data_IF_126214015942
#
_entry.id   IF_126214015942
#
_cell.length_a   1.000
_cell.length_b   1.000
_cell.length_c   1.000
_cell.angle_alpha   90.00
_cell.angle_beta   90.00
_cell.angle_gamma   90.00
#
_symmetry.space_group_name_H-M   'P 1'
#
loop_
_entity.id
_entity.type
_entity.pdbx_description
1 polymer ?
#
# COMPACT_ATOMS: atom_id res chain seq x y z
N UNK A 1 -38.18 -0.68 -79.83
CA UNK A 1 -39.15 -0.82 -78.60
C UNK A 1 -39.26 0.88 -77.85
N UNK A 2 -40.50 1.00 -77.34
CA UNK A 2 -41.18 2.09 -76.77
C UNK A 2 -40.06 3.10 -76.04
N UNK A 3 -40.41 4.24 -75.47
CA UNK A 3 -40.97 5.31 -75.53
C UNK A 3 -40.32 7.06 -75.46
N UNK A 4 -41.18 7.76 -75.89
CA UNK A 4 -41.45 9.36 -75.25
C UNK A 4 -40.81 9.63 -73.77
N UNK A 5 -40.28 10.89 -73.49
CA UNK A 5 -40.93 11.70 -74.35
C UNK A 5 -40.13 12.96 -72.86
N UNK A 6 -39.35 13.93 -72.90
CA UNK A 6 -39.70 15.30 -72.36
C UNK A 6 -38.73 15.62 -70.92
N UNK A 7 -38.27 16.29 -70.53
CA UNK A 7 -38.19 17.56 -69.97
C UNK A 7 -39.16 17.96 -69.01
N UNK A 8 -38.11 19.07 -67.92
CA UNK A 8 -38.49 20.48 -68.12
C UNK A 8 -37.92 20.86 -66.52
N UNK A 9 -36.86 21.41 -66.81
CA UNK A 9 -36.85 23.32 -66.41
C UNK A 9 -36.31 23.62 -64.98
N UNK A 10 -35.62 24.72 -64.32
CA UNK A 10 -35.00 26.14 -64.54
C UNK A 10 -35.00 26.73 -63.61
N UNK A 11 -33.95 27.28 -63.09
CA UNK A 11 -33.74 28.47 -62.55
C UNK A 11 -34.99 28.96 -61.35
N UNK A 12 -34.56 29.70 -59.78
CA UNK A 12 -33.55 31.03 -60.05
C UNK A 12 -34.24 32.05 -59.04
N UNK A 13 -33.46 32.43 -57.82
CA UNK A 13 -33.19 33.34 -57.26
C UNK A 13 -34.90 33.70 -55.95
N UNK A 14 -34.49 33.90 -55.09
CA UNK A 14 -34.81 35.05 -53.59
C UNK A 14 -36.02 35.97 -53.66
N UNK A 15 -36.36 36.19 -52.91
CA UNK A 15 -36.92 37.31 -52.18
C UNK A 15 -37.89 37.73 -51.08
N UNK A 16 -37.93 38.25 -49.99
CA UNK A 16 -38.73 39.46 -49.14
C UNK A 16 -40.05 38.83 -48.30
N UNK A 17 -39.97 39.47 -47.43
CA UNK A 17 -39.44 40.80 -46.42
C UNK A 17 -40.95 40.76 -45.16
N UNK A 18 -40.24 40.97 -43.98
CA UNK A 18 -41.05 41.48 -42.85
C UNK A 18 -42.08 41.25 -41.96
N UNK A 19 -42.32 41.40 -40.79
CA UNK A 19 -41.90 42.26 -40.08
C UNK A 19 -42.53 41.95 -38.58
N UNK A 20 -42.30 42.67 -37.30
CA UNK A 20 -42.22 43.36 -36.33
C UNK A 20 -42.25 43.40 -35.03
N UNK A 21 -41.03 44.33 -34.54
CA UNK A 21 -40.95 45.06 -32.97
C UNK A 21 -40.98 43.94 -31.45
N UNK A 22 -39.89 43.98 -31.31
CA UNK A 22 -40.04 44.79 -29.90
C UNK A 22 -38.81 44.94 -29.40
N UNK A 23 -37.88 45.78 -28.91
CA UNK A 23 -36.57 46.42 -28.28
C UNK A 23 -36.60 46.05 -26.61
N UNK A 24 -34.89 45.27 -26.11
CA UNK A 24 -35.02 44.96 -25.28
C UNK A 24 -33.61 44.70 -24.93
N UNK A 25 -32.22 45.36 -24.64
CA UNK A 25 -30.78 45.05 -24.57
C UNK A 25 -30.68 44.42 -23.56
N UNK A 26 -29.57 43.62 -23.76
CA UNK A 26 -29.34 42.74 -22.51
C UNK A 26 -27.72 42.45 -23.15
N UNK A 27 -26.37 42.89 -22.53
CA UNK A 27 -25.46 43.13 -22.49
C UNK A 27 -25.59 41.60 -21.50
N UNK A 28 -24.77 40.63 -22.27
CA UNK A 28 -24.00 39.63 -21.14
C UNK A 28 -22.87 39.07 -21.91
N UNK A 29 -22.10 39.63 -21.03
CA UNK A 29 -20.49 39.98 -20.70
C UNK A 29 -19.53 38.69 -21.16
N UNK A 30 -18.40 38.44 -21.87
CA UNK A 30 -17.44 38.31 -21.82
C UNK A 30 -17.30 37.65 -19.94
N UNK A 31 -17.37 36.28 -19.82
CA UNK A 31 -17.17 35.74 -18.89
C UNK A 31 -15.73 34.72 -19.08
N UNK A 32 -14.72 35.35 -19.43
CA UNK A 32 -13.30 34.89 -19.57
C UNK A 32 -12.91 34.32 -17.73
N UNK A 33 -13.80 33.40 -17.43
CA UNK A 33 -13.96 33.09 -16.20
C UNK A 33 -12.64 31.99 -16.07
N UNK A 34 -11.29 31.81 -15.07
CA UNK A 34 -10.72 30.92 -15.15
C UNK A 34 -11.06 29.42 -15.67
N UNK A 35 -10.38 28.86 -16.36
CA UNK A 35 -10.57 27.55 -16.92
C UNK A 35 -10.41 26.39 -15.44
N UNK A 36 -11.81 26.33 -15.01
CA UNK A 36 -11.95 25.38 -13.97
C UNK A 36 -11.64 23.99 -14.53
N UNK A 37 -10.60 23.31 -14.91
CA UNK A 37 -10.52 22.13 -15.11
C UNK A 37 -10.61 21.20 -14.00
N UNK A 38 -12.15 20.73 -14.57
CA UNK A 38 -12.66 19.89 -13.21
C UNK A 38 -12.20 18.54 -14.06
N UNK A 39 -11.77 17.73 -12.81
CA UNK A 39 -10.74 16.79 -13.28
C UNK A 39 -11.53 15.74 -12.56
N UNK A 40 -12.46 14.78 -13.32
CA UNK A 40 -13.11 13.38 -12.85
C UNK A 40 -12.50 12.47 -12.98
N UNK A 41 -10.84 12.20 -12.75
CA UNK A 41 -10.31 11.20 -12.38
C UNK A 41 -9.16 11.98 -11.55
N UNK A 42 -9.02 10.20 -10.54
CA UNK A 42 -7.80 10.91 -9.85
C UNK A 42 -6.47 10.71 -10.73
N UNK A 43 -5.61 11.47 -10.61
CA UNK A 43 -4.07 11.32 -10.96
C UNK A 43 -3.48 10.53 -10.78
N UNK A 44 -2.85 9.60 -11.73
CA UNK A 44 -2.03 8.58 -11.81
C UNK A 44 -0.88 8.35 -12.91
N UNK A 45 0.02 7.92 -12.76
CA UNK A 45 1.63 7.79 -12.68
C UNK A 45 1.32 6.72 -13.90
N UNK A 46 0.49 7.27 -14.82
CA UNK A 46 1.23 5.92 -15.97
C UNK A 46 2.55 4.92 -16.35
N UNK A 47 2.85 3.91 -15.65
CA UNK A 47 3.97 2.99 -15.87
C UNK A 47 4.88 2.81 -16.81
N UNK A 48 4.05 3.23 -18.15
CA UNK A 48 4.64 2.19 -19.32
C UNK A 48 4.99 1.12 -19.82
N UNK A 49 6.21 0.92 -19.09
CA UNK A 49 6.66 -0.54 -19.36
C UNK A 49 8.02 -0.19 -17.94
N UNK A 50 8.69 -1.36 -17.65
CA UNK A 50 10.07 -1.23 -16.74
C UNK A 50 10.89 -1.01 -17.25
N UNK A 51 11.72 0.05 -16.76
CA UNK A 51 12.64 0.81 -17.08
C UNK A 51 12.26 2.06 -17.66
N UNK A 52 11.17 2.52 -18.47
CA UNK A 52 10.79 3.75 -19.19
C UNK A 52 11.00 4.60 -17.68
N UNK A 53 11.98 5.63 -18.44
CA UNK A 53 12.44 6.76 -17.41
C UNK A 53 11.82 8.38 -18.23
N UNK A 54 11.43 8.64 -16.89
CA UNK A 54 10.84 10.62 -17.43
C UNK A 54 11.24 11.54 -16.66
N UNK A 55 11.16 12.96 -17.23
CA UNK A 55 11.55 13.96 -16.11
C UNK A 55 10.13 14.48 -16.08
N UNK A 56 10.13 14.83 -14.39
CA UNK A 56 8.76 15.21 -13.96
C UNK A 56 9.44 16.98 -13.36
N UNK A 57 9.36 18.00 -13.72
CA UNK A 57 9.23 19.49 -13.78
C UNK A 57 7.99 20.06 -13.64
N UNK A 58 7.56 20.46 -12.56
CA UNK A 58 6.02 20.99 -12.41
C UNK A 58 6.53 21.91 -11.28
N UNK A 59 7.38 22.29 -10.68
CA UNK A 59 8.11 23.33 -10.10
C UNK A 59 8.84 24.44 -10.29
N UNK A 60 8.22 25.47 -10.59
CA UNK A 60 8.84 26.63 -10.70
C UNK A 60 10.22 26.84 -9.98
N UNK A 61 11.69 27.04 -10.91
CA UNK A 61 12.90 27.24 -10.25
C UNK A 61 13.61 26.15 -9.22
N UNK A 62 12.74 24.28 -10.13
CA UNK A 62 13.69 23.60 -9.33
C UNK A 62 13.37 22.76 -10.69
N UNK A 63 15.12 21.85 -10.64
CA UNK A 63 15.10 20.51 -11.92
C UNK A 63 14.53 19.58 -11.79
N UNK A 64 13.85 19.78 -12.97
CA UNK A 64 12.65 18.39 -13.14
C UNK A 64 13.71 17.08 -12.35
N UNK A 65 12.91 16.09 -11.43
CA UNK A 65 13.50 14.76 -11.01
C UNK A 65 12.80 13.93 -12.38
N UNK A 66 13.86 12.74 -11.95
CA UNK A 66 13.72 11.83 -12.98
C UNK A 66 13.17 10.67 -12.75
N UNK A 67 12.12 9.99 -12.77
CA UNK A 67 11.00 8.99 -12.08
C UNK A 67 11.68 7.83 -13.23
N UNK A 68 11.94 6.41 -12.83
CA UNK A 68 12.06 5.74 -13.59
C UNK A 68 11.30 4.40 -13.36
N UNK A 69 10.32 3.74 -13.95
CA UNK A 69 9.61 2.80 -13.81
C UNK A 69 10.35 1.38 -13.55
N UNK A 70 9.68 0.95 -12.26
CA UNK A 70 10.26 -0.65 -11.70
C UNK A 70 9.92 -1.33 -11.96
N UNK A 71 8.32 -1.21 -11.86
CA UNK A 71 6.97 -2.30 -11.89
C UNK A 71 6.06 -1.87 -12.85
N UNK A 72 5.49 -2.74 -13.87
CA UNK A 72 3.99 -2.03 -13.85
C UNK A 72 2.54 -2.62 -13.26
N UNK A 73 2.91 -4.00 -12.70
CA UNK A 73 1.94 -4.53 -11.52
C UNK A 73 2.83 -4.96 -10.69
N UNK A 74 2.40 -3.90 -8.95
CA UNK A 74 1.80 -2.72 -9.21
C UNK A 74 2.43 -1.59 -10.25
N UNK A 75 2.26 -0.67 -10.47
CA UNK A 75 3.19 0.13 -10.88
C UNK A 75 3.99 1.20 -9.63
N UNK A 76 5.29 0.82 -9.76
CA UNK A 76 6.21 1.12 -8.69
C UNK A 76 7.01 1.69 -9.42
N UNK A 77 8.02 3.10 -9.11
CA UNK A 77 8.32 4.27 -9.39
C UNK A 77 10.09 4.58 -8.45
N UNK A 78 10.70 4.33 -8.81
CA UNK A 78 12.25 5.46 -8.58
C UNK A 78 12.21 6.14 -8.63
N UNK A 79 12.79 7.49 -7.54
CA UNK A 79 13.05 8.31 -8.12
C UNK A 79 14.60 8.84 -7.55
N UNK A 80 15.33 9.01 -8.36
CA UNK A 80 16.48 8.73 -7.81
C UNK A 80 17.01 10.67 -7.34
N UNK A 81 17.64 10.61 -6.29
CA UNK A 81 17.77 12.17 -5.80
C UNK A 81 16.37 12.96 -5.65
N UNK A 82 15.66 12.36 -5.00
CA UNK A 82 14.37 13.19 -4.66
C UNK A 82 14.81 14.10 -3.28
N UNK A 83 15.29 13.69 -2.70
CA UNK A 83 15.80 14.19 -1.51
C UNK A 83 17.22 15.26 -1.58
N UNK A 84 16.55 15.95 -1.79
CA UNK A 84 18.30 17.12 -1.48
C UNK A 84 18.99 16.99 -0.12
N UNK A 85 20.11 17.02 -0.22
CA UNK A 85 21.07 16.82 1.45
C UNK A 85 20.22 17.76 2.40
N UNK A 86 19.83 18.74 2.57
CA UNK A 86 19.23 19.68 3.74
C UNK A 86 18.33 18.99 4.03
N UNK A 87 17.31 18.49 3.11
CA UNK A 87 16.16 18.11 3.06
C UNK A 87 16.31 16.59 4.58
N UNK A 88 17.74 15.87 3.70
CA UNK A 88 18.14 14.27 4.38
C UNK A 88 18.41 15.04 5.75
N UNK A 89 19.25 15.72 5.76
CA UNK A 89 19.75 16.09 7.35
C UNK A 89 18.60 16.58 7.89
N UNK A 90 18.18 17.66 7.82
CA UNK A 90 17.01 17.72 8.67
C UNK A 90 15.94 16.63 8.90
N UNK A 91 15.73 15.81 8.00
CA UNK A 91 14.48 14.62 8.64
C UNK A 91 15.62 13.69 9.56
N UNK A 92 16.63 13.58 9.23
CA UNK A 92 17.71 12.80 9.82
C UNK A 92 17.50 13.46 11.53
N UNK A 93 17.98 14.80 11.49
CA UNK A 93 18.12 15.19 12.42
C UNK A 93 16.42 14.93 13.35
N UNK A 94 15.34 15.29 13.16
CA UNK A 94 14.41 15.35 13.87
C UNK A 94 13.79 13.91 13.89
N UNK A 95 14.05 12.37 13.13
CA UNK A 95 14.06 11.27 13.60
C UNK A 95 14.92 10.75 14.72
N UNK A 96 15.99 11.68 14.63
CA UNK A 96 17.12 11.07 15.85
C UNK A 96 16.65 11.53 17.35
N UNK A 97 16.29 12.82 17.54
CA UNK A 97 15.52 13.71 18.30
C UNK A 97 14.23 13.48 18.50
N UNK A 98 13.71 12.64 17.82
CA UNK A 98 12.08 12.03 18.21
C UNK A 98 12.18 10.86 18.92
N UNK A 99 10.99 10.87 19.92
CA UNK A 99 11.25 9.81 20.70
C UNK A 99 11.06 8.28 20.18
N UNK A 100 12.01 7.24 19.91
CA UNK A 100 12.15 6.25 19.00
C UNK A 100 11.24 5.38 20.26
N UNK A 101 10.40 4.71 19.27
CA UNK A 101 8.90 3.61 19.83
C UNK A 101 9.68 1.99 19.47
N UNK A 102 9.62 1.53 20.10
CA UNK A 102 9.53 -0.20 19.75
C UNK A 102 8.38 -0.03 18.22
N UNK A 103 8.70 -0.73 17.06
CA UNK A 103 7.45 -1.07 16.48
C UNK A 103 7.49 -2.75 15.99
N UNK A 104 7.79 -3.32 16.72
CA UNK A 104 7.48 -4.87 16.65
C UNK A 104 6.04 -4.52 17.19
N UNK A 105 5.72 -5.97 16.12
CA UNK A 105 3.81 -5.78 15.57
C UNK A 105 3.35 -7.04 17.08
N UNK A 106 4.02 -7.59 17.63
CA UNK A 106 3.92 -9.07 18.60
C UNK A 106 3.04 -8.11 19.59
N UNK A 107 2.02 -8.14 19.82
CA UNK A 107 0.88 -7.85 20.98
C UNK A 107 0.78 -8.81 21.91
N UNK A 108 1.64 -8.76 23.24
CA UNK A 108 0.95 -9.83 23.74
C UNK A 108 -0.23 -10.07 24.44
N UNK A 109 -0.80 -8.91 24.42
CA UNK A 109 -2.96 -8.88 24.42
C UNK A 109 -3.59 -9.56 23.60
N UNK A 110 -2.91 -10.53 23.27
CA UNK A 110 -3.71 -11.54 22.30
C UNK A 110 -4.29 -12.67 23.63
N UNK A 111 -4.63 -12.26 24.77
CA UNK A 111 -4.88 -13.28 25.51
C UNK A 111 -6.35 -13.52 25.46
N UNK A 112 -6.33 -15.31 25.22
CA UNK A 112 -8.22 -15.65 24.52
C UNK A 112 -8.83 -15.82 23.84
N UNK A 113 -8.45 -15.97 22.65
CA UNK A 113 -9.58 -16.19 21.35
C UNK A 113 -9.83 -17.67 21.23
N UNK A 114 -10.88 -17.88 21.80
CA UNK A 114 -11.33 -19.62 21.97
C UNK A 114 -10.44 -20.09 20.47
N UNK A 115 -10.73 -19.67 19.53
CA UNK A 115 -10.12 -19.93 18.31
C UNK A 115 -9.06 -20.45 18.39
N UNK A 116 -7.87 -19.38 18.69
CA UNK A 116 -6.14 -20.32 18.95
C UNK A 116 -6.24 -21.22 19.79
N UNK A 117 -6.71 -21.97 20.95
CA UNK A 117 -6.80 -22.96 21.58
C UNK A 117 -8.09 -23.97 21.06
N UNK A 118 -8.16 -24.36 19.98
CA UNK A 118 -9.13 -25.20 19.03
C UNK A 118 -8.17 -25.82 18.18
N UNK A 119 -8.17 -27.14 18.12
CA UNK A 119 -7.68 -28.40 17.12
C UNK A 119 -8.58 -27.60 15.37
N UNK A 120 -9.71 -27.67 15.55
CA UNK A 120 -10.23 -27.36 14.05
C UNK A 120 -9.95 -25.79 13.37
N UNK A 121 -9.19 -24.61 14.22
CA UNK A 121 -9.23 -23.97 13.63
C UNK A 121 -8.06 -24.00 13.21
N UNK A 122 -6.57 -25.05 13.31
CA UNK A 122 -5.63 -25.29 12.89
C UNK A 122 -5.17 -26.19 11.86
N UNK A 123 -6.60 -27.05 11.77
CA UNK A 123 -6.51 -28.16 10.97
C UNK A 123 -7.34 -27.50 9.62
N UNK A 124 -6.46 -26.68 8.89
CA UNK A 124 -6.99 -26.19 7.64
C UNK A 124 -7.32 -26.83 6.88
N UNK A 125 -6.81 -28.24 6.50
CA UNK A 125 -7.25 -29.30 5.68
C UNK A 125 -8.51 -30.49 5.88
N UNK A 126 -8.68 -30.07 7.45
CA UNK A 126 -9.45 -31.29 7.88
C UNK A 126 -9.11 -32.34 7.83
N UNK A 127 -8.11 -33.19 7.84
CA UNK A 127 -7.24 -34.21 7.80
C UNK A 127 -7.37 -34.57 8.91
N UNK A 128 -7.67 -34.37 10.24
CA UNK A 128 -7.30 -34.32 11.68
C UNK A 128 -5.49 -34.62 11.88
N UNK A 129 -5.07 -33.85 11.33
CA UNK A 129 -3.22 -33.54 11.29
C UNK A 129 -2.33 -32.45 11.09
N UNK A 130 -2.67 -31.63 11.87
CA UNK A 130 -1.66 -30.50 11.69
C UNK A 130 -0.56 -30.86 11.17
N UNK A 131 -0.16 -30.10 10.14
CA UNK A 131 1.25 -29.53 9.32
C UNK A 131 2.20 -28.90 9.70
N UNK A 132 3.01 -28.56 8.99
CA UNK A 132 3.98 -27.43 9.29
C UNK A 132 3.43 -26.20 8.44
N UNK A 133 2.86 -26.20 7.78
CA UNK A 133 2.49 -25.15 7.19
C UNK A 133 0.88 -24.73 7.85
N UNK A 134 0.51 -25.67 8.04
CA UNK A 134 -0.74 -25.00 9.15
C UNK A 134 -0.44 -24.24 10.14
N UNK A 135 0.59 -24.71 10.95
CA UNK A 135 1.08 -24.02 11.80
C UNK A 135 1.78 -22.91 11.43
N UNK A 136 2.44 -22.84 10.59
CA UNK A 136 2.98 -21.38 10.45
C UNK A 136 1.75 -20.53 9.70
N UNK A 137 0.83 -21.11 9.75
CA UNK A 137 -0.30 -19.93 8.70
C UNK A 137 -0.98 -19.77 9.99
N UNK A 138 -1.40 -20.42 11.21
CA UNK A 138 -1.77 -19.97 12.64
C UNK A 138 -0.95 -18.98 13.01
N UNK A 139 0.39 -19.32 12.99
CA UNK A 139 1.23 -18.17 13.55
C UNK A 139 1.62 -17.32 13.13
N UNK A 140 1.34 -16.77 11.79
CA UNK A 140 1.20 -15.33 11.19
C UNK A 140 -0.32 -14.88 11.37
N UNK A 141 -1.03 -15.82 11.16
CA UNK A 141 -2.91 -15.19 11.22
C UNK A 141 -2.81 -14.95 12.35
N UNK A 142 -2.55 -15.52 13.71
CA UNK A 142 -2.87 -14.97 14.75
C UNK A 142 -2.26 -14.27 16.27
N UNK A 143 -1.09 -14.65 15.44
CA UNK A 143 0.20 -13.50 16.42
C UNK A 143 1.10 -12.68 15.71
N UNK A 144 0.94 -12.66 14.17
CA UNK A 144 2.23 -11.88 13.15
C UNK A 144 3.63 -12.44 13.31
N UNK A 145 3.28 -13.67 13.55
CA UNK A 145 4.57 -14.83 13.69
C UNK A 145 5.11 -15.89 12.60
N UNK A 146 6.49 -15.32 11.67
CA UNK A 146 6.67 -16.15 10.63
C UNK A 146 7.56 -16.78 10.95
N UNK A 147 6.93 -17.63 11.15
CA UNK A 147 7.63 -19.10 11.69
C UNK A 147 8.14 -19.73 10.43
N UNK A 148 9.68 -20.35 10.09
CA UNK A 148 9.67 -21.69 9.24
C UNK A 148 9.85 -23.09 9.75
N UNK A 149 9.66 -23.87 9.13
CA UNK A 149 9.54 -25.40 9.01
C UNK A 149 10.49 -26.04 10.20
N UNK A 150 11.75 -25.17 10.34
CA UNK A 150 12.77 -25.21 11.33
C UNK A 150 12.64 -25.10 12.58
N UNK A 151 11.57 -23.84 12.80
CA UNK A 151 10.74 -23.28 14.09
C UNK A 151 9.86 -24.02 14.27
N UNK A 152 9.17 -24.50 13.69
CA UNK A 152 7.64 -25.12 13.65
C UNK A 152 8.69 -27.39 14.24
N UNK A 153 9.82 -27.67 13.36
CA UNK A 153 10.28 -28.61 13.98
C UNK A 153 11.18 -28.74 15.38
N UNK A 154 11.50 -27.41 15.82
CA UNK A 154 11.82 -27.19 16.96
C UNK A 154 10.72 -26.67 18.27
N UNK A 155 9.56 -26.53 18.00
CA UNK A 155 8.58 -26.55 18.77
C UNK A 155 7.94 -27.65 18.90
N UNK A 156 7.77 -28.61 17.73
CA UNK A 156 6.99 -30.07 17.92
C UNK A 156 8.34 -31.10 18.89
N UNK A 157 9.57 -30.71 18.69
CA UNK A 157 10.57 -31.47 19.60
C UNK A 157 10.35 -31.19 20.99
N UNK A 158 11.06 -29.58 21.29
CA UNK A 158 11.06 -28.96 22.40
C UNK A 158 9.40 -29.51 23.66
N UNK A 159 8.13 -29.14 22.55
CA UNK A 159 7.21 -29.93 23.46
C UNK A 159 6.57 -31.30 23.52
N UNK A 160 7.96 -32.18 22.59
CA UNK A 160 7.84 -33.71 23.11
C UNK A 160 6.30 -34.08 22.46
N UNK A 161 5.48 -33.54 21.39
CA UNK A 161 3.98 -33.62 20.29
C UNK A 161 4.81 -34.30 19.39
N UNK A 162 3.65 -34.71 18.43
CA UNK A 162 4.52 -35.78 16.63
C UNK A 162 5.03 -36.49 17.26
N UNK A 163 4.88 -37.39 18.23
CA UNK A 163 5.55 -38.80 18.37
C UNK A 163 4.46 -40.05 17.56
N UNK A 164 3.35 -39.80 17.58
CA UNK A 164 2.15 -40.47 17.07
C UNK A 164 2.44 -40.24 15.41
N UNK A 165 2.33 -39.40 14.68
CA UNK A 165 2.77 -39.17 13.64
C UNK A 165 4.12 -38.21 13.10
N UNK A 166 5.30 -38.47 12.99
CA UNK A 166 6.05 -37.34 12.71
C UNK A 166 6.38 -36.76 12.01
N UNK A 167 6.51 -35.53 12.45
CA UNK A 167 6.12 -33.80 11.62
C UNK A 167 5.28 -33.25 11.75
N UNK A 168 3.87 -34.09 12.41
CA UNK A 168 2.64 -33.99 12.25
C UNK A 168 1.56 -33.66 13.46
N UNK A 169 0.99 -33.07 14.16
CA UNK A 169 0.05 -33.15 15.31
C UNK A 169 -1.25 -33.56 15.19
N UNK A 170 -1.37 -34.85 15.65
CA UNK A 170 -2.58 -35.60 16.11
C UNK A 170 -3.80 -34.74 16.88
N UNK A 171 -4.29 -34.49 16.67
CA UNK A 171 -5.73 -34.41 17.71
C UNK A 171 -5.43 -34.81 19.40
N UNK A 172 -5.00 -36.22 19.70
CA UNK A 172 -4.52 -36.60 20.80
C UNK A 172 -3.51 -35.84 21.33
N UNK A 173 -2.13 -35.34 20.43
CA UNK A 173 -1.20 -34.59 20.78
C UNK A 173 -1.14 -33.56 20.92
N UNK A 174 -2.38 -32.82 20.20
CA UNK A 174 -2.48 -30.82 20.74
C UNK A 174 -2.72 -30.45 22.31
N UNK A 175 -1.38 -29.85 22.30
CA UNK A 175 -1.60 -29.45 23.58
C UNK A 175 -1.37 -27.73 23.62
N UNK A 176 -2.55 -27.06 23.23
CA UNK A 176 -3.09 -26.21 23.48
C UNK A 176 -2.07 -24.54 24.17
N UNK A 177 -2.44 -25.07 25.64
CA UNK A 177 -2.07 -24.26 26.64
C UNK A 177 -0.15 -24.41 26.25
N UNK A 178 0.37 -25.66 26.00
CA UNK A 178 1.79 -25.48 26.42
C UNK A 178 2.41 -24.77 24.65
N UNK A 179 1.25 -25.45 23.85
CA UNK A 179 1.59 -24.27 22.34
C UNK A 179 1.76 -22.93 22.90
N UNK A 180 0.98 -22.47 23.51
CA UNK A 180 0.59 -21.03 23.61
C UNK A 180 1.86 -20.55 24.42
N UNK A 181 2.06 -21.15 25.50
CA UNK A 181 3.23 -20.48 26.30
C UNK A 181 4.49 -20.56 25.77
N UNK A 182 4.98 -21.70 25.00
CA UNK A 182 6.12 -21.75 23.77
C UNK A 182 5.92 -20.28 22.33
N UNK A 183 4.73 -20.27 22.28
CA UNK A 183 4.58 -19.43 20.91
C UNK A 183 4.88 -18.17 21.84
N UNK A 184 4.19 -17.74 22.70
CA UNK A 184 4.62 -16.72 23.84
C UNK A 184 6.64 -16.17 23.89
N UNK A 185 7.03 -17.40 24.60
CA UNK A 185 8.37 -17.12 24.93
C UNK A 185 8.90 -17.04 23.23
N UNK A 186 8.93 -17.53 22.65
CA UNK A 186 9.29 -17.32 21.29
C UNK A 186 9.44 -15.88 20.58
N UNK A 187 7.72 -15.54 20.29
CA UNK A 187 7.86 -14.55 20.00
C UNK A 187 8.50 -13.09 21.32
N UNK A 188 8.56 -13.13 22.25
CA UNK A 188 9.47 -12.68 23.11
C UNK A 188 10.38 -12.40 23.12
N UNK A 189 11.25 -13.23 22.94
CA UNK A 189 12.80 -13.68 22.86
C UNK A 189 13.55 -13.47 21.68
N UNK A 190 12.85 -13.83 20.34
CA UNK A 190 13.28 -13.88 19.55
C UNK A 190 12.97 -13.06 18.24
N UNK A 191 13.73 -11.76 18.35
CA UNK A 191 13.09 -10.80 16.74
C UNK A 191 12.92 -11.49 15.57
N UNK A 192 13.84 -12.47 14.94
CA UNK A 192 13.61 -12.80 13.77
C UNK A 192 12.34 -13.74 13.22
N UNK A 193 11.52 -14.02 14.51
CA UNK A 193 9.94 -14.69 14.26
C UNK A 193 9.05 -13.25 14.07
N UNK A 194 9.36 -12.56 14.64
CA UNK A 194 8.14 -10.98 14.31
C UNK A 194 8.15 -11.16 13.26
N UNK A 195 6.72 -10.36 12.60
CA UNK A 195 6.07 -9.77 11.91
C UNK A 195 7.07 -8.35 11.24
N UNK A 196 7.37 -7.65 12.42
CA UNK A 196 8.37 -6.46 12.09
C UNK A 196 9.65 -6.63 13.18
N UNK A 197 10.57 -5.82 13.20
CA UNK A 197 11.22 -5.65 14.16
C UNK A 197 12.56 -4.11 13.52
N UNK A 198 12.04 -3.00 14.19
CA UNK A 198 12.18 -1.94 14.32
C UNK A 198 12.18 -0.62 14.91
N UNK A 199 12.53 0.23 14.89
CA UNK A 199 12.15 1.61 15.58
C UNK A 199 11.74 2.63 15.18
N UNK A 200 10.64 3.27 15.36
CA UNK A 200 10.05 4.33 14.54
C UNK A 200 9.73 5.89 15.16
N UNK A 201 9.48 6.75 14.74
CA UNK A 201 9.11 7.92 15.30
C UNK A 201 8.49 8.76 14.22
N UNK A 202 7.31 10.11 14.70
CA UNK A 202 7.00 10.48 13.81
C UNK A 202 7.73 11.76 13.29
N UNK A 203 7.38 12.25 12.41
CA UNK A 203 7.97 13.20 11.63
C UNK A 203 6.67 14.61 11.71
N UNK A 204 7.16 15.09 12.54
CA UNK A 204 5.96 16.55 12.82
C UNK A 204 6.99 17.97 12.81
N UNK A 205 6.76 18.51 11.55
CA UNK A 205 6.64 19.90 10.64
C UNK A 205 6.15 20.68 11.72
N UNK A 206 6.77 22.04 11.59
CA UNK A 206 6.02 22.85 12.00
C UNK A 206 5.18 23.54 10.80
N UNK A 207 3.99 24.68 10.95
CA UNK A 207 3.60 24.61 10.07
C UNK A 207 4.26 25.48 8.92
N UNK A 208 4.99 26.02 8.94
CA UNK A 208 5.83 26.97 8.51
C UNK A 208 7.18 26.52 7.88
N UNK A 209 7.46 25.61 8.43
CA UNK A 209 8.64 24.94 7.90
C UNK A 209 8.64 24.24 6.41
N UNK A 210 9.70 25.69 5.93
CA UNK A 210 10.32 25.56 4.40
C UNK A 210 10.45 24.52 3.61
N UNK A 211 11.47 23.16 4.41
CA UNK A 211 11.78 22.12 3.74
C UNK A 211 10.50 20.64 4.34
N UNK A 212 9.27 21.07 4.89
CA UNK A 212 8.06 20.52 4.79
C UNK A 212 7.26 20.94 3.53
N UNK A 213 7.35 22.41 3.53
CA UNK A 213 6.45 23.03 1.94
C UNK A 213 7.06 22.67 0.73
N UNK A 214 8.56 22.53 0.70
CA UNK A 214 9.01 22.34 -0.43
C UNK A 214 8.76 20.44 -0.86
N UNK A 215 8.86 19.84 0.13
CA UNK A 215 8.69 18.25 -0.26
C UNK A 215 7.23 18.36 -0.11
N UNK A 216 6.37 18.62 0.20
CA UNK A 216 4.76 18.74 -0.11
C UNK A 216 4.38 18.98 -1.65
N UNK A 217 5.00 20.28 -2.08
CA UNK A 217 5.71 20.76 -3.58
C UNK A 217 5.78 19.79 -4.64
N UNK A 218 6.81 18.91 -4.02
CA UNK A 218 7.64 17.51 -4.83
C UNK A 218 6.41 16.51 -5.19
N UNK A 219 6.03 15.79 -3.70
CA UNK A 219 4.88 15.19 -3.87
C UNK A 219 3.92 15.42 -4.37
N UNK A 220 3.28 16.59 -4.61
CA UNK A 220 2.08 17.23 -5.57
C UNK A 220 2.26 17.10 -6.47
N UNK A 221 3.61 17.52 -7.16
CA UNK A 221 4.32 17.07 -8.85
C UNK A 221 4.52 15.73 -8.80
N UNK A 222 4.76 15.12 -8.21
CA UNK A 222 5.47 13.54 -8.86
C UNK A 222 3.37 13.19 -8.83
N UNK A 223 2.99 13.31 -8.07
CA UNK A 223 1.64 12.43 -7.75
C UNK A 223 0.54 13.10 -9.13
N UNK A 224 0.88 14.67 -8.73
CA UNK A 224 -0.55 15.04 -9.28
C UNK A 224 -1.05 15.56 -8.69
N UNK A 225 -1.51 15.46 -7.45
CA UNK A 225 -2.48 15.64 -6.80
C UNK A 225 -2.50 17.15 -5.86
N UNK A 226 -3.44 17.35 -5.77
CA UNK A 226 -3.60 18.72 -4.80
C UNK A 226 -2.41 18.83 -3.56
N UNK A 227 -1.91 20.11 -3.60
CA UNK A 227 -0.86 20.04 -2.30
C UNK A 227 -1.57 20.14 -1.20
N UNK A 228 -2.83 20.29 -1.04
CA UNK A 228 -3.60 20.18 0.28
C UNK A 228 -4.22 18.91 0.67
N UNK A 229 -4.40 18.10 -0.14
CA UNK A 229 -4.02 16.56 -0.21
C UNK A 229 -3.11 15.73 0.64
N UNK A 230 -2.23 16.54 -0.34
CA UNK A 230 -0.94 15.89 0.47
C UNK A 230 -0.25 16.51 1.71
N UNK A 231 -0.92 17.48 2.17
CA UNK A 231 -0.46 18.42 3.41
C UNK A 231 -0.87 17.43 4.63
N UNK A 232 -2.53 17.43 4.46
CA UNK A 232 -3.24 16.93 5.12
C UNK A 232 -3.26 15.22 5.00
N UNK A 233 -2.60 14.59 4.80
CA UNK A 233 -2.21 13.07 4.66
C UNK A 233 -1.70 12.73 5.91
N UNK A 234 -1.05 11.28 6.02
CA UNK A 234 -1.24 10.99 7.87
C UNK A 234 0.36 11.75 7.96
N UNK A 235 0.49 12.25 8.92
CA UNK A 235 2.12 12.14 9.75
C UNK A 235 3.35 11.05 9.04
N UNK A 236 4.41 11.57 8.34
CA UNK A 236 5.33 10.60 8.01
C UNK A 236 5.77 10.25 8.99
N UNK A 237 6.34 9.20 8.92
CA UNK A 237 6.53 7.75 10.30
C UNK A 237 8.48 7.53 9.52
N UNK A 238 9.59 8.14 10.33
CA UNK A 238 10.77 7.66 10.21
C UNK A 238 10.65 6.67 10.94
N UNK A 239 11.46 5.45 10.78
CA UNK A 239 11.76 4.36 10.70
C UNK A 239 12.96 3.42 10.60
N UNK A 240 14.17 2.98 12.08
CA UNK A 240 14.95 2.54 11.92
C UNK A 240 15.40 1.38 11.87
N UNK A 241 16.38 0.52 11.36
CA UNK A 241 16.26 -0.93 11.29
C UNK A 241 17.64 -1.25 11.67
N UNK A 242 18.46 -1.45 12.47
CA UNK A 242 19.63 -2.35 13.32
C UNK A 242 19.70 -3.24 12.30
N UNK A 243 21.12 -4.00 12.61
CA UNK A 243 21.23 -5.51 11.95
C UNK A 243 20.10 -6.42 12.26
N UNK A 244 19.46 -6.91 11.72
CA UNK A 244 18.43 -8.01 11.86
C UNK A 244 17.60 -7.37 11.93
N UNK A 245 17.20 -6.48 11.79
CA UNK A 245 16.04 -6.07 11.82
C UNK A 245 15.17 -5.71 10.51
N UNK A 246 14.11 -6.31 10.53
CA UNK A 246 13.10 -6.12 9.14
C UNK A 246 11.56 -5.74 9.57
N UNK A 247 11.16 -5.82 7.91
CA UNK A 247 9.47 -5.95 8.23
C UNK A 247 9.13 -6.90 7.45
N UNK A 248 8.42 -7.82 7.69
CA UNK A 248 7.72 -8.95 6.55
C UNK A 248 6.90 -8.71 5.98
N UNK A 249 6.27 -9.01 4.88
CA UNK A 249 5.30 -8.42 3.81
C UNK A 249 4.18 -7.93 4.19
N UNK A 250 3.94 -6.90 3.79
CA UNK A 250 2.36 -6.18 4.62
C UNK A 250 1.84 -5.61 3.25
N UNK A 251 0.22 -5.39 3.04
CA UNK A 251 -0.36 -3.98 2.86
C UNK A 251 -0.38 -3.17 3.46
N UNK A 252 -0.27 -1.33 2.97
CA UNK A 252 -0.19 -0.42 3.65
C UNK A 252 -1.52 -0.22 3.58
N UNK A 253 -2.43 -0.75 3.06
CA UNK A 253 -3.78 -0.05 3.13
C UNK A 253 -4.75 -1.34 2.90
N UNK A 254 -5.96 -0.99 4.22
CA UNK A 254 -7.01 -2.09 3.99
C UNK A 254 -8.21 -2.22 2.80
N UNK A 255 -8.32 -3.30 2.43
CA UNK A 255 -9.19 -3.19 1.26
C UNK A 255 -10.39 -2.54 1.76
N UNK A 256 -11.41 -2.58 0.49
CA UNK A 256 -12.50 -1.65 0.82
C UNK A 256 -14.05 -2.27 1.31
N UNK A 257 -14.40 -2.10 2.34
CA UNK A 257 -15.43 -2.43 3.25
C UNK A 257 -16.24 -1.97 3.11
N UNK A 258 -17.59 -2.25 2.42
CA UNK A 258 -18.87 -1.63 2.39
C UNK A 258 -19.41 -0.71 3.86
N UNK A 259 -19.07 -1.27 4.89
CA UNK A 259 -19.26 -0.51 6.30
C UNK A 259 -18.28 -0.03 6.92
N UNK A 260 -16.55 -0.29 6.59
CA UNK A 260 -16.06 0.17 7.05
C UNK A 260 -15.61 1.75 6.54
N UNK A 261 -15.61 2.31 7.44
CA UNK A 261 -15.00 4.01 6.62
C UNK A 261 -13.44 4.42 6.93
N UNK A 262 -12.91 4.98 6.56
CA UNK A 262 -11.55 5.70 6.24
C UNK A 262 -11.43 5.69 7.72
N UNK A 263 -10.21 5.40 8.26
CA UNK A 263 -9.67 6.01 9.78
C UNK A 263 -9.27 7.56 9.77
N UNK A 264 -10.00 8.25 10.38
CA UNK A 264 -9.46 9.46 10.64
C UNK A 264 -8.76 9.62 11.95
N UNK A 265 -7.80 10.97 12.24
CA UNK A 265 -7.01 11.20 13.33
C UNK A 265 -7.43 10.46 14.90
N UNK A 266 -8.63 10.72 14.84
CA UNK A 266 -9.29 10.57 16.38
C UNK A 266 -10.24 9.27 16.57
N UNK A 267 -10.17 8.37 15.63
CA UNK A 267 -11.13 6.85 15.84
C UNK A 267 -10.15 5.66 14.81
N UNK A 268 -9.74 4.86 15.61
CA UNK A 268 -9.43 3.52 14.93
C UNK A 268 -10.32 2.55 15.35
N UNK A 269 -11.70 2.68 15.93
CA UNK A 269 -12.61 1.90 15.96
C UNK A 269 -13.48 1.40 14.96
N UNK A 270 -13.52 0.75 14.56
CA UNK A 270 -14.37 -0.04 12.97
C UNK A 270 -14.52 1.15 11.86
N UNK A 271 -12.84 1.36 11.83
CA UNK A 271 -12.37 1.82 10.60
C UNK A 271 -10.99 1.19 9.45
N UNK A 272 -11.31 1.73 8.44
CA UNK A 272 -10.54 0.75 7.81
C UNK A 272 -8.78 1.92 7.64
N UNK A 273 -7.67 1.53 7.08
CA UNK A 273 -6.72 2.46 6.86
C UNK A 273 -6.78 2.77 5.45
N UNK A 274 -6.67 3.69 4.96
CA UNK A 274 -6.80 4.46 3.58
C UNK A 274 -5.79 5.07 3.06
N UNK A 275 -4.78 4.20 2.41
CA UNK A 275 -3.69 4.69 1.93
C UNK A 275 -3.71 4.60 0.26
N UNK A 276 -3.81 5.50 -0.23
CA UNK A 276 -4.02 5.28 -1.53
C UNK A 276 -2.30 5.42 -2.34
N UNK A 277 -1.56 6.20 -2.13
CA UNK A 277 0.28 5.98 -2.42
C UNK A 277 1.02 5.96 -1.45
N UNK A 278 1.58 5.20 -1.14
CA UNK A 278 3.17 5.25 -0.73
C UNK A 278 4.15 5.75 -1.40
N UNK A 279 5.15 6.22 -0.35
CA UNK A 279 6.65 7.13 -1.05
C UNK A 279 7.25 6.71 0.02
N UNK A 280 8.19 6.16 -0.07
CA UNK A 280 8.89 6.26 0.74
C UNK A 280 10.50 6.56 0.09
N UNK A 281 11.36 7.15 1.44
CA UNK A 281 12.95 7.80 1.54
C UNK A 281 13.22 7.11 2.15
N UNK A 282 14.94 6.79 1.18
CA UNK A 282 15.68 6.16 1.99
C UNK A 282 16.69 7.62 2.07
N UNK A 283 16.65 7.34 3.83
CA UNK A 283 17.92 7.72 4.54
C UNK A 283 19.01 8.26 4.41
N UNK A 284 19.53 7.18 4.11
CA UNK A 284 20.80 6.76 4.10
C UNK A 284 21.02 5.74 3.02
N UNK A 285 22.34 5.28 2.79
CA UNK A 285 22.60 4.04 2.04
C UNK A 285 22.93 2.84 2.87
N UNK A 286 22.95 1.43 2.58
CA UNK A 286 23.04 0.24 3.58
C UNK A 286 24.16 -0.27 3.16
N UNK A 287 25.11 -0.88 4.26
CA UNK A 287 26.31 -1.52 3.47
C UNK A 287 25.98 -3.20 3.19
N UNK A 288 24.75 -3.89 3.60
CA UNK A 288 24.47 -4.61 3.54
C UNK A 288 23.09 -5.16 3.75
N UNK A 289 22.71 -5.98 2.45
CA UNK A 289 20.58 -5.95 2.92
C UNK A 289 19.72 -5.06 2.85
N UNK A 290 19.11 -5.36 3.90
CA UNK A 290 18.00 -4.14 3.88
C UNK A 290 17.23 -3.11 2.64
N UNK A 291 17.01 -4.67 1.45
CA UNK A 291 16.43 -3.43 0.54
C UNK A 291 14.60 -3.50 0.29
N UNK A 292 13.77 -2.85 -0.07
CA UNK A 292 12.53 -3.17 -0.04
C UNK A 292 12.17 -3.65 -1.20
N UNK A 293 11.16 -5.11 -0.88
CA UNK A 293 11.36 -6.18 -1.66
C UNK A 293 9.55 -6.34 -2.21
N UNK A 294 9.34 -6.43 -2.99
CA UNK A 294 7.86 -6.43 -3.61
C UNK A 294 7.80 -8.60 -3.81
N UNK A 295 7.35 -9.40 -3.56
CA UNK A 295 7.54 -10.28 -3.91
C UNK A 295 7.09 -11.16 -5.15
N UNK A 296 5.90 -10.53 -5.64
CA UNK A 296 4.67 -10.77 -6.53
C UNK A 296 4.65 -9.27 -7.83
N UNK A 297 5.36 -8.54 -7.59
CA UNK A 297 5.86 -7.54 -8.64
C UNK A 297 5.69 -8.21 -10.43
N UNK A 298 4.82 -7.52 -11.26
CA UNK A 298 4.81 -8.27 -12.22
C UNK A 298 4.94 -9.60 -12.33
N UNK A 299 4.74 -10.51 -11.40
CA UNK A 299 3.88 -11.74 -11.36
C UNK A 299 3.07 -12.03 -12.51
N UNK A 300 3.27 -13.14 -13.19
CA UNK A 300 2.51 -13.47 -14.85
C UNK A 300 1.96 -14.85 -13.97
N UNK A 301 1.98 -15.33 -13.02
CA UNK A 301 1.62 -16.67 -12.06
C UNK A 301 0.27 -15.84 -11.02
N UNK A 302 1.01 -14.96 -10.97
CA UNK A 302 -0.48 -14.35 -10.06
C UNK A 302 -1.66 -13.65 -10.73
N UNK A 303 -3.05 -14.41 -10.37
CA UNK A 303 -4.02 -13.62 -11.16
C UNK A 303 -5.17 -13.24 -10.01
N UNK A 304 -5.32 -11.85 -9.89
CA UNK A 304 -5.74 -10.80 -8.80
C UNK A 304 -7.53 -11.31 -8.91
N UNK A 305 -8.11 -12.02 -9.69
CA UNK A 305 -9.42 -12.05 -9.96
C UNK A 305 -9.88 -13.03 -9.24
N UNK A 306 -8.86 -13.84 -9.28
CA UNK A 306 -9.05 -15.41 -8.69
C UNK A 306 -9.09 -15.15 -7.17
N UNK A 307 -8.28 -14.61 -7.13
CA UNK A 307 -7.50 -13.92 -5.52
C UNK A 307 -9.08 -13.38 -5.08
N UNK A 308 -9.83 -12.19 -5.78
CA UNK A 308 -10.90 -11.40 -4.86
C UNK A 308 -12.28 -11.97 -4.81
N UNK A 309 -12.29 -13.37 -4.86
CA UNK A 309 -13.31 -14.09 -4.04
C UNK A 309 -13.31 -14.45 -2.73
N UNK A 310 -12.22 -14.11 -2.29
CA UNK A 310 -11.69 -14.28 -0.93
C UNK A 310 -12.36 -13.68 0.36
N UNK A 311 -12.21 -12.16 0.11
CA UNK A 311 -12.08 -11.06 1.22
C UNK A 311 -14.00 -10.94 0.94
N UNK A 312 -14.76 -12.00 1.02
CA UNK A 312 -16.37 -11.78 1.26
C UNK A 312 -17.19 -13.46 1.86
N UNK A 313 -15.83 -13.88 2.13
CA UNK A 313 -16.09 -15.39 2.40
C UNK A 313 -15.37 -15.70 4.42
N UNK A 314 -16.32 -16.57 5.47
CA UNK A 314 -15.72 -17.08 6.50
C UNK A 314 -14.96 -17.49 6.24
N UNK A 315 -14.81 -18.85 5.43
CA UNK A 315 -14.05 -19.94 5.60
C UNK A 315 -14.10 -20.66 3.38
N UNK A 316 -13.05 -20.64 3.10
CA UNK A 316 -13.36 -21.69 1.63
C UNK A 316 -12.37 -22.70 1.77
N UNK A 317 -12.42 -23.68 2.23
CA UNK A 317 -11.26 -24.83 2.61
C UNK A 317 -10.60 -25.23 1.06
N UNK A 318 -10.67 -24.91 -0.34
CA UNK A 318 -10.75 -25.48 -0.73
C UNK A 318 -9.57 -24.59 -2.20
N UNK A 319 -9.28 -23.73 -2.24
CA UNK A 319 -8.51 -22.59 -2.88
C UNK A 319 -7.57 -21.71 -2.07
N UNK A 320 -7.94 -21.98 -0.50
CA UNK A 320 -7.02 -21.04 0.62
C UNK A 320 -5.28 -21.36 0.51
N UNK A 321 -5.21 -22.95 -0.26
CA UNK A 321 -4.11 -23.34 0.24
C UNK A 321 -3.05 -22.76 -0.70
N UNK A 322 -2.80 -22.39 -2.02
CA UNK A 322 -2.04 -21.85 -2.57
C UNK A 322 -1.41 -20.98 -2.48
N UNK A 323 -2.20 -19.87 -2.59
CA UNK A 323 -1.73 -18.26 -2.08
C UNK A 323 -1.32 -18.41 -0.23
N UNK A 324 -2.39 -18.70 0.29
CA UNK A 324 -1.67 -18.80 1.42
C UNK A 324 -0.52 -19.85 1.98
N UNK A 325 -0.19 -20.66 1.72
CA UNK A 325 1.24 -21.17 0.86
C UNK A 325 2.11 -20.65 0.73
N UNK A 326 2.08 -20.23 -0.30
CA UNK A 326 3.11 -18.98 -1.07
C UNK A 326 3.26 -17.75 -0.54
N UNK A 327 2.00 -17.05 0.16
CA UNK A 327 2.49 -15.92 0.71
C UNK A 327 3.21 -16.34 2.30
N UNK A 328 2.76 -17.82 2.52
CA UNK A 328 3.48 -17.52 4.24
C UNK A 328 4.79 -17.99 3.57
N UNK A 329 5.50 -18.21 2.88
CA UNK A 329 6.88 -18.55 2.39
C UNK A 329 7.49 -17.04 1.76
N UNK A 330 7.05 -16.32 0.68
CA UNK A 330 7.10 -14.99 0.29
C UNK A 330 7.26 -13.96 1.25
N UNK A 331 6.47 -14.49 2.56
CA UNK A 331 6.50 -13.03 3.13
C UNK A 331 7.68 -12.85 4.19
N UNK A 332 7.78 -13.97 4.83
CA UNK A 332 9.12 -14.60 5.62
C UNK A 332 10.09 -13.75 4.41
N UNK A 333 10.21 -12.56 4.58
CA UNK A 333 11.51 -11.53 4.05
C UNK A 333 12.89 -12.20 4.20
N UNK A 334 13.07 -12.48 6.13
CA UNK A 334 14.56 -12.79 6.18
C UNK A 334 14.99 -14.14 5.80
N UNK A 335 13.91 -14.88 5.40
CA UNK A 335 14.53 -16.51 4.55
C UNK A 335 14.31 -16.83 3.32
N UNK A 336 13.29 -15.52 2.49
CA UNK A 336 13.07 -15.54 1.45
C UNK A 336 12.92 -13.95 0.03
N UNK A 337 13.57 -12.94 0.84
CA UNK A 337 13.82 -11.94 0.58
C UNK A 337 14.25 -12.26 -0.73
N UNK A 338 15.27 -12.85 -1.02
CA UNK A 338 16.57 -13.23 -2.49
C UNK A 338 15.21 -14.10 -3.41
N UNK A 339 13.81 -14.43 -3.35
CA UNK A 339 12.84 -15.21 -3.79
C UNK A 339 12.11 -13.75 -4.28
N UNK A 340 11.99 -12.51 -4.03
CA UNK A 340 11.38 -11.76 -4.67
C UNK A 340 11.67 -11.11 -6.06
N UNK A 341 10.30 -11.29 -6.40
CA UNK A 341 10.21 -10.29 -8.27
C UNK A 341 10.90 -9.45 -8.10
N UNK A 342 10.55 -8.43 -7.12
CA UNK A 342 11.75 -7.03 -7.43
C UNK A 342 12.08 -6.42 -6.04
N UNK A 343 13.51 -6.31 -5.99
CA UNK A 343 14.13 -5.77 -4.75
C UNK A 343 14.85 -4.16 -5.23
N UNK A 344 14.35 -3.34 -4.55
CA UNK A 344 14.96 -1.53 -4.36
C UNK A 344 15.55 -1.55 -3.06
N UNK A 345 17.05 -1.93 -4.03
CA UNK A 345 18.22 -1.27 -3.30
C UNK A 345 18.47 0.38 -2.37
N UNK A 346 18.47 0.59 -1.20
CA UNK A 346 18.39 1.78 -0.38
C UNK A 346 19.28 2.31 -0.92
N UNK A 347 19.39 3.71 -1.55
CA UNK A 347 20.08 4.39 -1.98
C UNK A 347 19.78 5.66 -1.38
N UNK A 348 20.89 6.61 -0.70
CA UNK A 348 21.04 8.16 0.06
C UNK A 348 19.77 9.14 -0.87
N UNK A 349 18.86 9.23 -0.39
CA UNK A 349 18.25 10.64 -0.84
C UNK A 349 17.17 10.07 -2.15
N UNK A 350 17.23 8.71 -2.79
CA UNK A 350 16.13 8.18 -3.20
C UNK A 350 14.73 8.04 -2.49
N UNK A 351 13.62 8.32 -3.52
CA UNK A 351 12.30 7.79 -3.66
C UNK A 351 11.98 6.77 -4.13
N UNK A 352 11.08 5.87 -3.39
CA UNK A 352 10.69 4.97 -4.08
C UNK A 352 8.36 5.06 -4.25
N UNK A 353 8.05 4.95 -4.89
CA UNK A 353 6.87 5.63 -4.94
C UNK A 353 5.94 4.38 -5.62
N UNK A 354 4.86 3.74 -4.90
CA UNK A 354 3.80 3.01 -5.50
C UNK A 354 2.26 3.20 -4.99
N UNK A 355 1.52 2.71 -5.86
CA UNK A 355 -0.07 2.71 -5.34
C UNK A 355 -0.52 1.31 -4.36
N UNK A 356 -1.37 1.59 -3.77
CA UNK A 356 -2.09 0.64 -2.64
C UNK A 356 -3.09 0.07 -3.57
N UNK A 357 -3.82 0.49 -4.45
CA UNK A 357 -5.15 0.68 -5.26
C UNK A 357 -5.15 0.28 -6.00
N UNK A 358 -6.18 -0.23 -6.81
CA UNK A 358 -6.35 -0.30 -8.66
C UNK A 358 -7.39 0.75 -8.28
N UNK A 359 -7.53 1.70 -9.96
CA UNK A 359 -8.56 2.13 -10.39
C UNK A 359 -9.66 2.00 -11.35
N UNK A 360 -10.72 2.24 -10.81
CA UNK A 360 -11.83 1.67 -11.54
C UNK A 360 -11.25 2.63 -13.45
N UNK A 361 -12.04 1.90 -14.22
CA UNK A 361 -11.70 2.23 -15.48
C UNK A 361 -12.77 3.54 -15.95
N UNK A 362 -13.71 3.10 -15.90
CA UNK A 362 -14.76 4.12 -15.81
C UNK A 362 -14.68 5.28 -14.95
N UNK A 363 -14.77 5.42 -13.60
CA UNK A 363 -14.73 6.32 -12.70
C UNK A 363 -13.36 7.17 -12.51
N UNK A 364 -12.15 6.03 -12.96
CA UNK A 364 -10.75 6.55 -12.76
C UNK A 364 -10.56 6.74 -11.39
N UNK A 365 -11.68 6.69 -10.08
CA UNK A 365 -12.04 6.35 -8.84
C UNK A 365 -10.62 5.18 -7.77
N UNK A 366 -10.78 5.27 -6.64
CA UNK A 366 -9.94 4.16 -5.89
C UNK A 366 -11.10 3.27 -5.93
N UNK A 367 -10.87 1.83 -6.45
CA UNK A 367 -11.43 0.57 -6.40
C UNK A 367 -10.65 -0.25 -5.47
N UNK A 368 -10.13 -1.54 -6.08
CA UNK A 368 -9.95 -2.80 -4.90
C UNK A 368 -8.24 -2.01 -4.42
N UNK A 369 -7.95 -2.89 -3.30
CA UNK A 369 -6.51 -3.17 -3.22
C UNK A 369 -5.95 -3.90 -4.08
N UNK A 370 -4.56 -3.37 -4.81
CA UNK A 370 -3.51 -3.75 -5.23
C UNK A 370 -2.93 -4.79 -5.10
N UNK A 371 -3.46 -5.97 -5.15
CA UNK A 371 -2.76 -7.24 -4.21
C UNK A 371 -0.87 -7.22 -4.61
N UNK A 372 -0.84 -7.24 -6.15
CA UNK A 372 0.78 -6.75 -6.12
C UNK A 372 1.64 -5.56 -4.91
N UNK A 373 0.89 -4.74 -4.76
CA UNK A 373 1.09 -3.88 -3.98
C UNK A 373 2.33 -4.70 -2.60
N UNK A 374 1.99 -5.97 -2.35
CA UNK A 374 2.60 -6.92 -1.35
C UNK A 374 4.10 -6.45 -1.09
N UNK A 375 4.68 -6.06 0.18
CA UNK A 375 5.91 -5.80 -0.25
C UNK A 375 6.64 -5.88 1.49
N UNK A 376 8.05 -5.97 1.67
CA UNK A 376 8.39 -5.50 2.73
C UNK A 376 9.42 -5.25 3.26
N UNK A 377 10.21 -5.02 3.96
CA UNK A 377 11.72 -5.24 4.11
C UNK A 377 12.54 -5.95 4.85
N UNK A 378 13.38 -5.99 3.39
CA UNK A 378 14.49 -7.34 4.04
C UNK A 378 15.41 -7.13 5.18
N UNK A 379 15.94 -7.94 5.78
CA UNK A 379 16.84 -7.76 6.69
C UNK A 379 18.16 -6.86 6.39
N UNK A 380 18.80 -6.33 7.35
CA UNK A 380 19.44 -5.35 7.57
C UNK A 380 20.54 -6.01 8.33
N UNK A 381 21.70 -6.19 6.91
CA UNK A 381 22.82 -7.87 6.85
C UNK A 381 23.63 -6.82 8.21
N UNK A 382 24.07 -5.30 7.44
CA UNK A 382 25.20 -4.86 7.69
C UNK A 382 24.72 -3.20 7.48
N UNK A 383 25.58 -2.81 8.99
CA UNK A 383 25.14 -1.33 8.75
C UNK A 383 23.82 -0.96 9.94
N UNK A 384 22.92 0.07 9.28
CA UNK A 384 21.66 0.35 9.71
C UNK A 384 20.81 1.03 8.82
N UNK A 385 19.41 0.73 8.54
CA UNK A 385 18.67 1.66 7.04
C UNK A 385 17.73 2.33 8.23
N UNK A 386 17.88 3.75 7.58
CA UNK A 386 16.74 4.71 7.52
C UNK A 386 16.08 5.07 6.80
N UNK A 387 14.46 4.68 6.95
CA UNK A 387 13.34 5.58 6.18
C UNK A 387 12.73 6.03 6.42
N UNK A 388 12.32 6.89 5.64
CA UNK A 388 10.56 7.61 5.95
C UNK A 388 9.41 7.20 5.09
N UNK A 389 8.30 6.46 5.42
CA UNK A 389 7.28 6.30 5.34
C UNK A 389 6.13 7.63 4.88
N UNK A 390 5.74 8.29 3.91
CA UNK A 390 4.80 8.95 3.58
C UNK A 390 3.72 8.67 2.54
N UNK A 391 2.40 8.59 3.82
CA UNK A 391 1.74 8.27 2.95
C UNK A 391 0.28 8.95 2.72
N UNK A 392 -0.48 8.94 1.28
CA UNK A 392 -1.14 10.33 0.60
C UNK A 392 -2.70 9.09 1.11
N UNK A 393 -3.45 10.05 1.55
CA UNK A 393 -4.87 9.41 1.60
C UNK A 393 -5.86 10.26 0.99
N UNK A 394 -6.48 8.97 0.68
CA UNK A 394 -7.52 9.34 -0.49
C UNK A 394 -8.90 8.91 0.28
N UNK A 395 -10.20 10.22 0.84
CA UNK A 395 -11.58 9.23 1.60
C UNK A 395 -11.86 10.23 0.59
N UNK A 396 -13.24 9.32 0.16
CA UNK A 396 -14.36 9.42 -0.63
C UNK A 396 -14.18 8.99 -2.23
N UNK A 397 -15.65 9.38 -2.30
CA UNK A 397 -16.06 8.46 -3.60
C UNK A 397 -15.96 9.37 -5.15
N UNK A 398 -15.56 10.74 -5.19
CA UNK A 398 -15.39 11.47 -6.34
C UNK A 398 -14.38 13.04 -5.85
N UNK A 399 -14.44 13.51 -6.77
CA UNK A 399 -13.77 15.28 -6.25
C UNK A 399 -14.50 15.66 -4.97
N UNK A 400 -16.06 15.77 -5.06
CA UNK A 400 -17.42 16.51 -4.85
C UNK A 400 -17.24 15.92 -2.91
N UNK A 401 -16.89 14.89 -2.86
CA UNK A 401 -16.50 13.75 -1.65
C UNK A 401 -14.98 13.91 -0.87
N UNK A 402 -14.23 14.18 -1.88
CA UNK A 402 -13.14 14.17 -1.36
C UNK A 402 -12.51 14.97 -0.14
N UNK A 403 -12.32 14.29 0.74
CA UNK A 403 -11.96 14.99 2.25
C UNK A 403 -10.33 14.41 2.38
N UNK A 404 -9.70 15.76 3.30
CA UNK A 404 -8.48 15.34 3.61
C UNK A 404 -8.45 14.54 4.94
N UNK A 405 -7.37 13.78 5.58
CA UNK A 405 -7.65 12.91 6.51
C UNK A 405 -7.54 13.94 7.75
N UNK A 406 -6.95 15.38 8.11
CA UNK A 406 -6.98 16.43 9.07
C UNK A 406 -7.91 17.35 8.53
N UNK A 407 -9.35 16.67 8.07
CA UNK A 407 -10.18 17.51 7.71
C UNK A 407 -11.05 18.16 9.11
N UNK A 408 -10.96 19.59 9.22
CA UNK A 408 -11.24 20.01 10.46
C UNK A 408 -13.01 20.34 10.66
N UNK A 409 -13.83 20.38 9.18
CA UNK A 409 -14.69 20.13 9.45
C UNK A 409 -15.54 18.87 9.69
N UNK A 410 -14.98 17.96 9.66
CA UNK A 410 -15.37 16.75 10.67
C UNK A 410 -15.70 17.02 11.92
N UNK A 411 -15.15 17.82 12.35
CA UNK A 411 -15.45 18.15 13.89
C UNK A 411 -16.95 18.40 14.71
N UNK A 412 -17.75 18.65 13.67
CA UNK A 412 -19.33 19.04 13.96
C UNK A 412 -20.50 17.96 13.35
N UNK A 413 -20.09 17.06 13.25
CA UNK A 413 -21.39 15.74 12.86
C UNK A 413 -21.29 14.71 13.70
#
# INVERSE_FOLDING_TARGET
>A
MHSRRKAIVLQTIVIFLAASNSAGVNHLDDVHGPCVVRRTKLPRLDPVEVGFVRQIGLIKEQPPFTVKTLSVRPPIFEIPAFLSEAEINRVLAMAEHGRQENSDVFHNSMDSLPTQTSFDHWDLNRDDLINSDEVIAGMRYFWDLHFTTKDVKRMLTTLNISKVNPGRIHRSEFLPADIMKYVKQVGNLEPKVKGRHSNQTYIEFAEDDQISTTLNKKKAALTGLPVEIIKDSETPVAVRYGPGGHYHCHYDSHPLHAEATCCHRRSLDKCRICRFITILYFLNDVAEGGQTAFPIADSDTFNQQEEHGFFNCPFPLFFEQTWMRKSNYLSNLSAYCSKANLRVTPKRGSAIMWYNHVTNKTSGWISSLDLRSYHGGCDVIRGHKWIVNNWINIIGGNWDDLRTWNDKNSRTK
#
